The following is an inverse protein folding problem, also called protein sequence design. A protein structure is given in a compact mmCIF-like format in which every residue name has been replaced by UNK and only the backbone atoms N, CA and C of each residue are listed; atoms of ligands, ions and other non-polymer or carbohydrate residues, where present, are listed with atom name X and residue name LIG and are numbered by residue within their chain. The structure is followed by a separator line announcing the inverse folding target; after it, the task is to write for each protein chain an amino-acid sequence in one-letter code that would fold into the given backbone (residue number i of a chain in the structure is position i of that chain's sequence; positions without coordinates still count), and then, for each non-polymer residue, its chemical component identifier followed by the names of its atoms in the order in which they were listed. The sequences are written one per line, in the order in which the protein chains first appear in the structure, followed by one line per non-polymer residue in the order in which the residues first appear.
data_IF_804971363155
#
_entry.id   IF_804971363155
#
_cell.length_a   1.000
_cell.length_b   1.000
_cell.length_c   1.000
_cell.angle_alpha   90.00
_cell.angle_beta   90.00
_cell.angle_gamma   90.00
#
_symmetry.space_group_name_H-M   'P 1'
#
loop_
_entity.id
_entity.type
_entity.pdbx_description
1 polymer ?
#
# COMPACT_ATOMS: atom_id res chain seq x y z
N UNK A 1 -45.33 15.28 56.95
CA UNK A 1 -44.11 15.38 57.23
C UNK A 1 -43.71 13.80 56.99
N UNK A 2 -42.70 13.55 55.81
CA UNK A 2 -42.14 12.42 55.46
C UNK A 2 -42.93 11.90 54.16
N UNK A 3 -42.29 11.47 53.25
CA UNK A 3 -40.60 11.62 52.47
C UNK A 3 -40.65 11.44 51.03
N UNK A 4 -39.91 11.86 50.37
CA UNK A 4 -39.68 11.59 49.04
C UNK A 4 -38.92 10.37 48.98
N UNK A 5 -39.16 10.05 47.95
CA UNK A 5 -38.07 8.55 47.29
C UNK A 5 -38.19 8.11 46.05
N UNK A 6 -37.53 8.71 45.07
CA UNK A 6 -37.04 8.18 44.05
C UNK A 6 -37.86 7.43 42.95
N UNK A 7 -37.88 7.80 41.72
CA UNK A 7 -38.72 7.05 40.62
C UNK A 7 -37.41 7.01 38.96
N UNK A 8 -36.19 5.91 39.61
CA UNK A 8 -34.92 6.25 38.17
C UNK A 8 -34.38 5.25 38.07
N UNK A 9 -34.40 3.32 38.60
CA UNK A 9 -33.20 2.80 38.26
C UNK A 9 -33.80 1.43 37.93
N UNK A 10 -35.03 1.06 37.34
CA UNK A 10 -35.13 0.11 36.77
C UNK A 10 -36.07 0.00 34.83
N UNK A 11 -35.83 1.00 34.48
CA UNK A 11 -35.91 1.57 33.19
C UNK A 11 -34.70 1.24 31.63
N UNK A 12 -33.73 1.57 32.36
CA UNK A 12 -31.90 1.23 31.53
C UNK A 12 -31.69 0.06 31.42
N UNK A 13 -31.61 -1.17 31.80
CA UNK A 13 -31.38 -2.36 31.61
C UNK A 13 -31.89 -3.62 30.91
N UNK A 14 -33.62 -3.06 30.31
CA UNK A 14 -33.78 -3.80 29.22
C UNK A 14 -33.72 -3.10 27.99
N UNK A 15 -32.75 -2.66 27.74
CA UNK A 15 -32.60 -1.94 25.88
C UNK A 15 -31.41 -2.61 25.44
N UNK A 16 -30.17 -3.05 26.15
CA UNK A 16 -28.94 -3.54 25.82
C UNK A 16 -28.74 -4.94 25.02
N UNK A 17 -29.87 -5.46 24.63
CA UNK A 17 -29.70 -6.28 23.69
C UNK A 17 -30.16 -6.19 22.59
N UNK A 18 -29.30 -5.93 21.48
CA UNK A 18 -29.20 -6.15 19.77
C UNK A 18 -28.02 -5.45 19.23
N UNK A 19 -26.84 -5.48 19.96
CA UNK A 19 -25.89 -4.89 19.12
C UNK A 19 -25.61 -5.68 18.15
N UNK A 20 -26.84 -5.87 16.98
CA UNK A 20 -26.26 -6.12 15.62
C UNK A 20 -24.52 -6.28 15.81
N UNK A 21 -24.13 -7.71 15.45
CA UNK A 21 -22.85 -7.61 14.57
C UNK A 21 -22.47 -6.92 13.30
N UNK A 22 -22.13 -6.24 13.24
CA UNK A 22 -22.22 -5.34 12.09
C UNK A 22 -20.75 -5.92 11.54
N UNK A 23 -20.65 -7.40 10.92
CA UNK A 23 -19.59 -7.61 10.21
C UNK A 23 -19.30 -6.60 8.82
N UNK A 24 -17.81 -5.95 8.78
CA UNK A 24 -17.99 -5.17 7.03
C UNK A 24 -18.58 -6.31 6.11
N UNK A 25 -19.00 -5.69 5.48
CA UNK A 25 -19.71 -6.32 4.13
C UNK A 25 -19.11 -6.07 3.06
N UNK A 26 -17.62 -6.90 2.70
CA UNK A 26 -17.30 -7.39 1.74
C UNK A 26 -17.89 -6.30 0.30
N UNK A 27 -17.92 -5.57 -0.04
CA UNK A 27 -17.79 -4.29 -1.18
C UNK A 27 -18.27 -5.66 -2.34
N UNK A 28 -19.22 -5.78 -3.35
CA UNK A 28 -19.55 -7.09 -4.27
C UNK A 28 -18.90 -6.53 -5.37
N UNK A 29 -18.24 -7.69 -5.64
CA UNK A 29 -17.25 -8.29 -6.35
C UNK A 29 -17.27 -7.71 -8.12
N UNK A 30 -18.17 -7.31 -7.95
CA UNK A 30 -19.10 -7.04 -9.48
C UNK A 30 -18.16 -5.47 -10.08
N UNK A 31 -17.68 -4.52 -9.13
CA UNK A 31 -17.30 -2.87 -9.02
C UNK A 31 -16.04 -3.03 -9.85
N UNK A 32 -14.99 -3.50 -9.59
CA UNK A 32 -13.80 -3.26 -10.38
C UNK A 32 -13.64 -3.54 -12.02
N UNK A 33 -13.87 -2.57 -13.01
CA UNK A 33 -14.02 -2.66 -13.67
C UNK A 33 -12.64 -3.16 -14.22
N UNK A 34 -12.53 -3.70 -15.35
CA UNK A 34 -11.34 -5.02 -16.03
C UNK A 34 -9.86 -3.45 -16.85
N UNK A 35 -9.12 -2.56 -15.72
CA UNK A 35 -8.70 -1.70 -15.75
C UNK A 35 -7.06 -2.11 -16.07
N UNK A 36 -7.11 -3.40 -16.29
CA UNK A 36 -5.56 -3.55 -17.02
C UNK A 36 -6.06 -4.74 -18.30
N UNK A 37 -6.68 -4.65 -19.13
CA UNK A 37 -6.88 -4.92 -20.53
C UNK A 37 -5.53 -4.89 -20.91
N UNK A 38 -4.13 -5.79 -20.57
CA UNK A 38 -2.76 -5.82 -21.50
C UNK A 38 -3.06 -7.12 -22.53
N UNK A 39 -3.25 -6.36 -24.02
CA UNK A 39 -3.39 -7.36 -24.68
C UNK A 39 -2.13 -7.98 -24.83
N UNK A 40 -1.89 -9.28 -25.58
CA UNK A 40 -0.90 -10.33 -25.56
C UNK A 40 0.50 -9.81 -25.68
N UNK A 41 1.24 -9.34 -24.59
CA UNK A 41 2.29 -8.18 -24.54
C UNK A 41 3.27 -9.36 -23.46
N UNK A 42 4.23 -9.59 -23.65
CA UNK A 42 5.14 -11.01 -22.63
C UNK A 42 5.38 -9.58 -21.70
N UNK A 43 4.99 -10.02 -20.26
CA UNK A 43 5.19 -9.37 -19.31
C UNK A 43 6.76 -9.58 -18.55
N UNK A 44 7.03 -8.46 -18.84
CA UNK A 44 8.69 -8.42 -18.39
C UNK A 44 8.78 -8.18 -17.06
N UNK A 45 8.34 -7.14 -16.41
CA UNK A 45 8.32 -6.79 -14.84
C UNK A 45 7.41 -6.25 -14.43
N UNK A 46 6.55 -7.59 -13.84
CA UNK A 46 5.12 -7.34 -12.32
C UNK A 46 5.34 -6.55 -11.91
N UNK A 47 6.07 -6.18 -10.92
CA UNK A 47 6.47 -4.64 -10.47
C UNK A 47 5.83 -3.15 -11.29
N UNK A 48 6.84 -3.01 -12.06
CA UNK A 48 6.32 -2.09 -13.10
C UNK A 48 4.80 -2.13 -13.60
N UNK A 49 4.60 -3.45 -13.94
CA UNK A 49 2.84 -2.93 -14.29
C UNK A 49 2.34 -3.01 -13.22
N UNK A 50 2.40 -3.14 -12.01
CA UNK A 50 2.09 -2.74 -10.46
C UNK A 50 1.65 -1.30 -10.01
N UNK A 51 2.67 -0.94 -10.09
CA UNK A 51 2.56 0.40 -10.04
C UNK A 51 2.36 1.25 -10.75
N UNK A 52 2.44 1.07 -12.06
CA UNK A 52 1.95 1.83 -13.27
C UNK A 52 0.21 1.69 -12.92
N UNK A 53 -0.58 0.84 -12.21
CA UNK A 53 -1.60 0.40 -11.86
C UNK A 53 -2.12 1.00 -10.84
N UNK A 54 -1.97 1.26 -9.92
CA UNK A 54 -1.32 2.15 -9.05
C UNK A 54 -1.54 3.70 -9.14
N UNK A 55 -0.32 3.96 -10.02
CA UNK A 55 -0.37 5.42 -10.34
C UNK A 55 -1.30 6.10 -11.29
N UNK A 56 -2.35 5.14 -11.69
CA UNK A 56 -2.93 5.75 -13.18
C UNK A 56 -4.54 5.57 -12.18
N UNK A 57 -4.52 4.76 -11.50
CA UNK A 57 -6.20 4.50 -10.43
C UNK A 57 -5.91 5.89 -9.56
N UNK A 58 -4.78 6.33 -8.63
CA UNK A 58 -4.71 7.31 -7.95
C UNK A 58 -5.05 8.57 -8.68
N UNK A 59 -3.71 8.90 -10.19
CA UNK A 59 -4.58 10.13 -10.72
C UNK A 59 -5.86 9.95 -11.44
N UNK A 60 -6.84 8.94 -11.46
CA UNK A 60 -8.12 8.79 -11.67
C UNK A 60 -9.02 9.01 -10.46
N UNK A 61 -8.07 9.45 -8.60
CA UNK A 61 -9.18 9.02 -7.77
C UNK A 61 -10.21 8.29 -7.43
N UNK A 62 -9.48 6.88 -7.74
CA UNK A 62 -10.23 5.21 -7.42
C UNK A 62 -9.80 5.16 -5.99
N UNK A 63 -10.44 4.42 -5.28
CA UNK A 63 -10.50 4.34 -4.11
C UNK A 63 -9.52 3.13 -3.56
N UNK A 64 -9.75 1.94 -4.48
CA UNK A 64 -8.95 0.75 -4.57
C UNK A 64 -8.39 0.47 -5.96
N UNK A 65 -7.58 -0.42 -5.57
CA UNK A 65 -7.13 -0.91 -7.73
C UNK A 65 -6.47 -1.98 -6.82
N UNK A 66 -6.91 -2.88 -8.25
CA UNK A 66 -6.69 -4.47 -7.81
C UNK A 66 -5.19 -4.48 -8.95
N UNK A 67 -4.49 -5.43 -8.10
CA UNK A 67 -3.09 -5.92 -9.10
C UNK A 67 -3.08 -7.10 -9.33
N UNK A 68 -2.37 -7.84 -10.52
CA UNK A 68 -2.35 -9.09 -11.16
C UNK A 68 -1.07 -9.15 -12.02
N UNK A 69 -0.16 -10.21 -12.08
CA UNK A 69 -0.37 -11.47 -10.73
C UNK A 69 0.08 -10.61 -9.25
N UNK A 70 0.10 -11.41 -8.16
CA UNK A 70 0.95 -10.81 -6.67
C UNK A 70 2.05 -11.80 -7.02
N UNK A 71 3.23 -11.18 -6.45
CA UNK A 71 4.46 -11.59 -6.40
C UNK A 71 4.97 -10.67 -4.67
N UNK A 72 6.38 -11.29 -4.25
CA UNK A 72 6.78 -11.52 -2.85
C UNK A 72 7.61 -10.61 -3.05
N UNK A 73 8.13 -9.92 -4.29
CA UNK A 73 8.59 -8.09 -4.24
C UNK A 73 7.49 -6.94 -4.23
N UNK A 74 6.20 -7.28 -4.85
CA UNK A 74 5.29 -6.63 -4.82
C UNK A 74 4.86 -6.37 -3.48
N UNK A 75 4.35 -7.34 -2.58
CA UNK A 75 3.76 -7.16 -1.10
C UNK A 75 4.79 -6.53 -0.26
N UNK A 76 6.65 -6.79 -0.24
CA UNK A 76 7.19 -6.20 0.69
C UNK A 76 7.25 -4.53 -0.28
N UNK A 77 7.01 -4.42 -1.42
CA UNK A 77 7.23 -2.83 -1.68
C UNK A 77 5.79 -2.28 -1.03
N UNK A 78 4.28 -2.52 -1.07
CA UNK A 78 3.58 -2.32 -0.48
C UNK A 78 3.52 -1.83 0.64
N UNK A 79 4.13 -3.12 1.72
CA UNK A 79 4.45 -3.16 2.98
C UNK A 79 4.84 -1.53 2.84
N UNK A 80 6.71 -1.52 2.38
CA UNK A 80 7.18 -0.06 2.43
C UNK A 80 6.11 0.81 2.35
N UNK A 81 5.57 1.29 1.27
CA UNK A 81 4.69 2.15 0.99
C UNK A 81 3.57 2.45 2.29
N UNK A 82 3.09 1.28 2.88
CA UNK A 82 2.08 1.33 4.04
C UNK A 82 2.69 2.06 5.28
N UNK A 83 4.05 1.51 5.77
CA UNK A 83 4.51 1.87 6.45
C UNK A 83 4.80 3.80 6.96
N UNK A 84 5.25 4.11 5.49
CA UNK A 84 5.53 5.71 5.45
C UNK A 84 3.47 6.42 5.23
N UNK A 85 2.65 5.53 5.20
CA UNK A 85 1.47 5.93 4.93
C UNK A 85 0.97 6.23 3.70
N UNK A 86 1.57 6.43 2.83
CA UNK A 86 1.38 6.81 1.31
C UNK A 86 0.27 5.83 0.64
N UNK A 87 -0.23 4.60 0.94
CA UNK A 87 -1.50 3.92 0.79
C UNK A 87 -2.08 3.30 2.17
N UNK A 88 -3.02 2.81 1.88
CA UNK A 88 -4.11 2.26 3.19
C UNK A 88 -3.75 0.55 3.06
N UNK A 89 -4.63 0.09 3.84
CA UNK A 89 -4.39 -1.37 3.87
C UNK A 89 -4.47 -2.31 2.47
N UNK A 90 -3.77 -3.21 2.50
CA UNK A 90 -4.06 -4.40 1.34
C UNK A 90 -4.08 -5.63 1.40
N UNK A 91 -4.63 -6.39 0.84
CA UNK A 91 -5.25 -7.72 1.49
C UNK A 91 -4.64 -8.45 -0.26
N UNK A 92 -4.34 -9.38 0.03
CA UNK A 92 -3.54 -10.12 -0.87
C UNK A 92 -5.11 -11.73 -0.68
N UNK A 93 -5.15 -11.79 -1.80
CA UNK A 93 -6.49 -12.84 -2.22
C UNK A 93 -5.76 -14.15 -3.13
N UNK A 94 -5.91 -15.28 -2.69
CA UNK A 94 -5.04 -16.42 -3.09
C UNK A 94 -6.54 -16.97 -4.09
N UNK A 95 -6.01 -16.99 -5.25
CA UNK A 95 -6.70 -17.74 -6.59
C UNK A 95 -5.83 -19.14 -7.00
N UNK A 96 -5.59 -19.94 -6.59
CA UNK A 96 -4.28 -20.97 -6.63
C UNK A 96 -3.98 -20.58 -7.94
N UNK A 97 -3.59 -19.41 -8.56
CA UNK A 97 -3.08 -19.38 -9.64
C UNK A 97 -1.69 -18.43 -9.53
N UNK A 98 -1.92 -17.28 -8.95
CA UNK A 98 -0.45 -15.92 -9.24
C UNK A 98 -0.73 -15.24 -8.03
N UNK A 99 -2.28 -15.62 -7.42
CA UNK A 99 -2.68 -14.34 -6.64
C UNK A 99 -3.08 -13.14 -7.32
N UNK A 100 -3.77 -12.46 -5.84
CA UNK A 100 -4.55 -10.84 -6.41
C UNK A 100 -4.33 -10.22 -5.17
N UNK A 101 -3.56 -8.63 -5.23
CA UNK A 101 -3.98 -7.77 -4.45
C UNK A 101 -4.90 -7.03 -4.46
N UNK A 102 -5.25 -6.79 -3.52
CA UNK A 102 -6.72 -5.48 -3.43
C UNK A 102 -5.55 -4.12 -2.36
N UNK A 103 -5.76 -2.80 -3.04
CA UNK A 103 -4.69 -2.06 -2.95
C UNK A 103 -6.08 -1.05 -2.32
N UNK A 104 -6.10 -0.58 -0.89
CA UNK A 104 -6.65 0.67 -0.52
C UNK A 104 -6.04 1.89 -0.68
N UNK A 105 -6.56 2.87 -1.35
CA UNK A 105 -5.87 4.03 -1.87
C UNK A 105 -6.30 5.31 -1.13
N UNK A 106 -5.07 6.17 -0.49
CA UNK A 106 -5.84 7.10 0.47
C UNK A 106 -5.76 8.65 -0.33
N UNK A 107 -5.45 8.79 -1.59
CA UNK A 107 -5.22 10.22 -2.30
C UNK A 107 -3.86 10.94 -2.22
N UNK A 108 -2.70 10.00 -1.55
CA UNK A 108 -1.54 10.83 -1.02
C UNK A 108 -0.59 10.30 -1.99
N UNK A 109 -0.55 9.74 -2.94
CA UNK A 109 0.54 9.45 -3.62
C UNK A 109 0.71 9.81 -4.87
N UNK A 110 1.42 10.99 -4.93
CA UNK A 110 1.28 11.63 -6.56
C UNK A 110 1.99 10.61 -7.27
N UNK A 111 3.62 9.95 -7.13
CA UNK A 111 4.03 9.02 -8.24
C UNK A 111 4.42 8.17 -7.53
N UNK A 112 4.09 6.64 -8.47
CA UNK A 112 4.99 5.55 -7.63
C UNK A 112 6.00 5.06 -9.20
N UNK A 113 7.12 4.93 -9.16
CA UNK A 113 7.48 4.21 -10.48
C UNK A 113 8.81 3.02 -10.15
N UNK A 114 9.08 2.32 -11.13
CA UNK A 114 10.28 1.16 -10.89
C UNK A 114 11.13 1.92 -11.70
N UNK A 115 12.37 1.65 -11.42
CA UNK A 115 14.06 1.80 -12.08
C UNK A 115 14.45 0.93 -12.62
N UNK A 116 14.36 0.49 -13.67
CA UNK A 116 14.74 -0.32 -14.79
C UNK A 116 15.97 0.25 -15.77
N UNK A 117 17.10 -0.31 -15.50
CA UNK A 117 17.11 -1.37 -15.20
C UNK A 117 17.61 -1.20 -13.52
N UNK A 118 18.06 -2.70 -13.23
CA UNK A 118 18.13 -2.51 -11.39
C UNK A 118 19.84 -2.00 -11.35
N UNK A 119 19.95 -0.72 -10.98
CA UNK A 119 21.12 -0.22 -10.66
C UNK A 119 21.66 -0.97 -9.15
N UNK A 120 22.94 -1.16 -9.39
CA UNK A 120 23.72 -1.48 -7.87
C UNK A 120 23.97 0.06 -7.70
N UNK A 121 23.77 0.64 -5.91
CA UNK A 121 23.98 1.41 -5.38
C UNK A 121 24.57 1.35 -3.80
N UNK A 122 25.62 2.19 -4.12
CA UNK A 122 26.36 2.14 -2.73
C UNK A 122 25.98 2.76 -1.93
N UNK A 123 26.32 3.39 -0.65
CA UNK A 123 25.92 4.56 0.21
C UNK A 123 26.34 5.33 0.03
N UNK A 124 27.50 6.17 -1.01
CA UNK A 124 27.96 7.03 -1.07
C UNK A 124 27.78 7.74 -2.47
N UNK A 125 26.71 6.84 -3.60
CA UNK A 125 25.86 7.15 -4.29
C UNK A 125 24.58 7.26 -3.97
N UNK A 126 24.42 7.21 -2.86
CA UNK A 126 22.26 7.37 -2.69
C UNK A 126 21.82 9.00 -2.74
N UNK A 127 23.14 9.35 -2.43
CA UNK A 127 22.33 11.12 -2.40
C UNK A 127 22.39 11.47 -3.47
N UNK A 128 23.10 11.29 -4.79
CA UNK A 128 22.88 11.34 -6.40
C UNK A 128 21.86 11.08 -6.69
N UNK A 129 21.07 9.75 -6.11
CA UNK A 129 19.67 8.74 -6.79
C UNK A 129 19.02 10.01 -6.31
N UNK A 130 18.84 10.31 -4.14
CA UNK A 130 17.83 10.86 -3.87
C UNK A 130 17.97 12.55 -4.69
N UNK A 131 18.77 13.22 -5.49
CA UNK A 131 18.56 14.52 -5.94
C UNK A 131 18.14 14.17 -7.07
N UNK A 132 17.87 13.41 -8.04
CA UNK A 132 17.67 12.93 -8.99
C UNK A 132 16.41 12.26 -9.11
N UNK A 133 15.81 11.57 -8.53
CA UNK A 133 15.08 10.93 -8.34
C UNK A 133 13.67 11.85 -7.37
N UNK A 134 13.66 12.10 -6.18
CA UNK A 134 12.85 13.00 -5.70
C UNK A 134 12.80 14.38 -5.06
N UNK A 135 11.78 14.78 -5.65
CA UNK A 135 11.57 15.94 -5.89
C UNK A 135 12.00 17.03 -4.58
N UNK A 136 11.94 16.49 -3.51
CA UNK A 136 12.67 16.70 -2.08
C UNK A 136 13.30 16.12 -1.70
N UNK A 137 14.54 16.59 -0.55
CA UNK A 137 14.82 15.86 0.70
C UNK A 137 14.46 15.12 1.89
N UNK A 138 13.08 15.97 1.89
CA UNK A 138 12.52 15.43 2.92
C UNK A 138 11.09 14.70 2.35
N UNK A 139 10.85 14.70 1.47
CA UNK A 139 9.84 14.49 0.85
C UNK A 139 10.01 13.04 0.02
N UNK A 140 9.32 11.61 0.07
CA UNK A 140 9.79 10.81 -0.92
C UNK A 140 10.75 9.97 -0.48
N UNK A 141 10.48 8.18 -1.05
CA UNK A 141 11.26 7.17 -0.72
C UNK A 141 11.55 6.83 -1.85
N UNK A 142 12.88 6.43 -1.92
CA UNK A 142 13.69 5.66 -3.01
C UNK A 142 13.83 3.91 -1.61
N UNK A 143 13.36 2.96 -2.85
CA UNK A 143 13.38 1.70 -2.12
C UNK A 143 14.47 1.09 -2.95
N UNK A 144 14.99 0.20 -2.16
CA UNK A 144 16.21 -0.78 -1.98
C UNK A 144 16.34 -2.24 -1.93
N UNK A 145 16.75 -2.75 -2.48
CA UNK A 145 16.91 -4.46 -2.20
C UNK A 145 18.42 -4.59 -1.84
N UNK A 146 18.06 -5.14 -0.58
CA UNK A 146 19.38 -5.23 -0.17
C UNK A 146 20.02 -6.90 0.48
N UNK A 147 20.82 -7.08 1.11
CA UNK A 147 21.31 -8.52 1.82
C UNK A 147 19.93 -8.95 2.81
N UNK A 148 20.18 -7.51 3.52
CA UNK A 148 18.86 -7.49 4.69
C UNK A 148 17.34 -7.46 4.38
N UNK A 149 17.00 -7.55 2.82
CA UNK A 149 15.62 -7.61 2.34
C UNK A 149 15.37 -5.50 1.75
N UNK A 150 14.26 -5.96 1.07
CA UNK A 150 13.74 -4.57 0.81
C UNK A 150 13.39 -3.65 1.54
N UNK A 151 13.91 -2.42 1.81
CA UNK A 151 13.72 -1.31 2.62
C UNK A 151 14.22 0.00 1.91
N UNK A 152 13.70 1.17 2.37
CA UNK A 152 13.81 3.03 2.10
C UNK A 152 15.40 2.88 2.14
N UNK A 153 15.34 3.99 1.22
CA UNK A 153 16.91 4.24 1.69
C UNK A 153 17.29 5.08 2.55
N UNK A 154 16.44 5.78 3.95
CA UNK A 154 16.91 6.06 5.45
C UNK A 154 17.17 4.76 5.78
N UNK A 155 16.44 3.60 5.94
CA UNK A 155 16.70 2.50 6.45
C UNK A 155 18.20 2.09 6.27
N UNK A 156 18.74 1.78 4.98
CA UNK A 156 19.48 1.49 4.53
C UNK A 156 20.84 2.50 4.94
N UNK A 157 21.02 3.31 4.77
CA UNK A 157 21.54 4.22 5.84
C UNK A 157 21.86 4.20 7.00
N UNK A 158 20.72 3.90 7.95
CA UNK A 158 20.94 3.71 9.44
C UNK A 158 22.05 2.44 9.28
N UNK A 159 21.30 1.27 8.60
CA UNK A 159 21.85 -0.31 8.73
C UNK A 159 23.69 -0.30 8.09
N UNK A 160 23.79 1.05 7.48
CA UNK A 160 24.97 1.02 6.78
C UNK A 160 25.24 0.32 5.39
N UNK A 161 24.30 -0.06 4.89
CA UNK A 161 24.47 -1.39 3.87
C UNK A 161 23.41 -0.88 2.36
N UNK A 162 24.28 -1.07 1.42
CA UNK A 162 24.15 -0.54 0.42
C UNK A 162 22.99 -1.90 -0.38
N UNK A 163 22.81 -1.61 -2.38
CA UNK A 163 22.14 -2.88 -2.90
C UNK A 163 21.79 -2.20 -4.17
N UNK A 164 20.50 -3.08 -4.60
CA UNK A 164 20.31 -2.73 -6.23
C UNK A 164 18.62 -1.89 -5.91
N UNK A 165 18.54 -0.71 -6.37
CA UNK A 165 17.66 0.12 -6.63
C UNK A 165 16.48 -0.61 -7.60
N UNK A 166 15.13 -0.77 -6.48
CA UNK A 166 14.04 -0.99 -7.02
C UNK A 166 13.28 0.13 -7.69
N UNK A 167 12.69 1.08 -7.01
CA UNK A 167 11.72 2.28 -7.56
C UNK A 167 11.89 3.35 -6.18
N UNK A 168 10.97 4.09 -6.61
CA UNK A 168 10.25 5.32 -5.95
C UNK A 168 9.05 5.61 -5.69
N UNK A 169 8.62 6.04 -4.50
CA UNK A 169 7.47 6.52 -4.35
C UNK A 169 7.60 8.24 -3.56
N UNK A 170 6.64 8.97 -3.88
CA UNK A 170 6.10 10.35 -3.14
C UNK A 170 5.00 10.68 -3.74
#
# INVERSE_FOLDING_TARGET
MRTAHAPHIRELISRMRTSHHVTPRAPPSSLFPPYCRTGIMVRMNVLADALKCINNAEKRGKRQVLIRPCSKVIVRFLTVMMKHGYIGEFEIIDDHRAGKIVVNLTGRLNKCGVISPRFDVQLKDLEKWQNNLLPSRQFGFIVLTTSAGIMDHEEARRKHTGGKILGFFF
#
